data_IF_129170538565
#
_entry.id   IF_129170538565
#
_cell.length_a   1.000
_cell.length_b   1.000
_cell.length_c   1.000
_cell.angle_alpha   90.00
_cell.angle_beta   90.00
_cell.angle_gamma   90.00
#
_symmetry.space_group_name_H-M   'P 1'
#
loop_
_entity.id
_entity.type
_entity.pdbx_description
1 polymer ?
#
# COMPACT_ATOMS: atom_id res chain seq x y z
N UNK A 1 -2.64 -89.16 18.92
CA UNK A 1 -1.74 -89.00 18.29
C UNK A 1 -1.61 -87.83 17.37
N UNK A 2 -1.47 -86.65 17.82
CA UNK A 2 -2.04 -85.38 16.84
C UNK A 2 -0.67 -84.84 17.02
N UNK A 3 -0.37 -84.37 15.32
CA UNK A 3 0.41 -83.56 14.91
C UNK A 3 0.10 -82.15 15.03
N UNK A 4 0.39 -81.42 15.31
CA UNK A 4 0.36 -79.55 15.59
C UNK A 4 1.60 -79.37 14.32
N UNK A 5 1.03 -78.49 13.36
CA UNK A 5 1.95 -78.16 12.41
C UNK A 5 1.98 -76.37 12.81
N UNK A 6 2.59 -75.70 13.09
CA UNK A 6 3.21 -74.31 13.36
C UNK A 6 3.12 -73.67 12.24
N UNK A 7 2.70 -72.78 11.58
CA UNK A 7 2.65 -72.03 10.26
C UNK A 7 3.32 -70.67 10.55
N UNK A 8 4.74 -70.86 10.44
CA UNK A 8 5.32 -69.17 10.60
C UNK A 8 5.37 -68.26 9.49
N UNK A 9 4.42 -67.21 9.37
CA UNK A 9 4.18 -66.16 8.81
C UNK A 9 5.07 -65.48 8.95
N UNK A 10 6.45 -64.94 8.14
CA UNK A 10 7.08 -63.81 8.33
C UNK A 10 6.02 -62.89 7.41
N UNK A 11 6.30 -61.97 7.80
CA UNK A 11 5.75 -60.38 7.54
C UNK A 11 7.03 -59.53 7.06
N UNK A 12 6.86 -59.57 5.40
CA UNK A 12 7.79 -58.71 5.25
C UNK A 12 7.40 -57.17 4.99
N UNK A 13 7.76 -56.34 5.92
CA UNK A 13 7.42 -55.28 5.71
C UNK A 13 8.49 -54.39 4.45
N UNK A 14 7.63 -54.22 3.40
CA UNK A 14 8.64 -53.23 2.40
C UNK A 14 8.34 -51.77 2.91
N UNK A 15 9.38 -50.82 3.04
CA UNK A 15 9.45 -49.48 3.44
C UNK A 15 9.70 -48.85 2.13
N UNK A 16 8.57 -48.53 1.66
CA UNK A 16 8.37 -47.38 0.37
C UNK A 16 9.39 -46.32 0.85
N UNK A 17 10.66 -45.83 0.34
CA UNK A 17 11.50 -44.73 0.75
C UNK A 17 10.78 -43.93 0.03
N UNK A 18 9.86 -42.80 0.07
CA UNK A 18 9.49 -41.53 -0.57
C UNK A 18 10.43 -40.83 -0.71
N UNK A 19 11.48 -41.17 -2.12
CA UNK A 19 12.35 -39.77 -2.48
C UNK A 19 11.33 -38.80 -2.58
N UNK A 20 11.39 -37.78 -1.86
CA UNK A 20 11.12 -36.46 -2.88
C UNK A 20 12.29 -35.73 -3.60
N UNK A 21 12.05 -35.50 -5.23
CA UNK A 21 12.97 -35.31 -6.06
C UNK A 21 12.63 -33.43 -5.76
N UNK A 22 13.86 -32.94 -5.32
CA UNK A 22 13.71 -31.42 -5.22
C UNK A 22 12.79 -31.16 -6.52
N UNK A 23 11.77 -30.12 -6.75
CA UNK A 23 11.26 -29.76 -8.24
C UNK A 23 12.40 -28.52 -8.54
N UNK A 24 13.17 -29.20 -9.48
CA UNK A 24 14.05 -27.91 -10.32
C UNK A 24 13.37 -27.26 -10.99
N UNK A 25 13.55 -25.74 -10.26
CA UNK A 25 13.01 -24.59 -11.21
C UNK A 25 13.36 -24.83 -12.35
N UNK A 26 12.54 -24.98 -13.14
CA UNK A 26 12.11 -24.75 -14.44
C UNK A 26 12.54 -23.18 -14.95
N UNK A 27 13.58 -23.47 -15.58
CA UNK A 27 13.69 -22.03 -16.48
C UNK A 27 12.47 -21.77 -17.67
N UNK A 28 11.55 -20.75 -17.30
CA UNK A 28 10.23 -20.28 -17.69
C UNK A 28 10.11 -19.95 -19.33
N UNK A 29 11.77 -20.06 -19.46
CA UNK A 29 11.62 -19.82 -21.18
C UNK A 29 11.37 -18.52 -21.75
N UNK A 30 11.54 -17.56 -20.49
CA UNK A 30 11.29 -15.87 -20.46
C UNK A 30 12.42 -15.29 -19.26
N UNK A 31 12.88 -14.12 -19.75
CA UNK A 31 13.59 -13.77 -19.12
C UNK A 31 12.69 -12.72 -17.59
N UNK A 32 12.86 -12.70 -16.96
CA UNK A 32 12.67 -12.64 -15.24
C UNK A 32 13.56 -11.70 -14.42
N UNK A 33 14.62 -11.49 -14.84
CA UNK A 33 15.42 -10.34 -14.17
C UNK A 33 15.65 -9.54 -15.27
N UNK A 34 15.29 -7.78 -14.85
CA UNK A 34 15.73 -6.74 -16.15
C UNK A 34 16.38 -5.54 -14.96
N UNK A 35 17.51 -5.28 -15.76
CA UNK A 35 18.18 -3.81 -14.39
C UNK A 35 17.67 -2.86 -15.39
N UNK A 36 17.30 -1.47 -15.07
CA UNK A 36 17.21 -0.67 -15.90
C UNK A 36 18.35 0.97 -15.17
N UNK A 37 19.21 1.15 -15.81
CA UNK A 37 19.98 2.46 -15.63
C UNK A 37 20.38 3.21 -16.77
N UNK A 38 20.19 4.64 -16.38
CA UNK A 38 19.87 5.47 -16.95
C UNK A 38 21.75 6.42 -17.58
N UNK A 39 22.22 5.42 -17.65
CA UNK A 39 23.66 5.60 -17.73
C UNK A 39 24.09 4.48 -18.94
N UNK A 40 22.80 3.42 -19.67
CA UNK A 40 23.24 2.96 -20.20
C UNK A 40 23.89 0.75 -19.84
N UNK A 41 23.88 1.23 -18.47
CA UNK A 41 24.63 -0.10 -18.17
C UNK A 41 23.91 -1.18 -17.48
N UNK A 42 22.59 -0.53 -18.22
CA UNK A 42 21.56 -2.09 -17.91
C UNK A 42 21.00 -2.66 -19.13
N UNK A 43 19.88 -3.28 -19.04
CA UNK A 43 19.30 -3.98 -20.16
C UNK A 43 18.27 -2.62 -20.94
N UNK A 44 18.09 -1.80 -20.10
CA UNK A 44 17.04 -0.62 -20.52
C UNK A 44 17.28 0.62 -19.62
N UNK A 45 17.30 2.07 -20.45
CA UNK A 45 17.35 3.47 -19.62
C UNK A 45 16.06 3.76 -19.23
N UNK A 46 15.13 3.30 -19.46
CA UNK A 46 13.70 3.72 -18.79
C UNK A 46 12.95 3.03 -18.18
N UNK A 47 11.79 3.18 -17.67
CA UNK A 47 11.34 1.77 -16.77
C UNK A 47 10.54 1.43 -17.28
N UNK A 48 9.49 2.33 -18.40
CA UNK A 48 8.35 1.95 -19.08
C UNK A 48 8.64 1.11 -20.01
N UNK A 49 9.98 0.87 -20.81
CA UNK A 49 10.43 0.05 -21.61
C UNK A 49 10.63 -0.90 -21.10
N UNK A 50 11.37 -1.05 -20.02
CA UNK A 50 11.70 -2.73 -19.09
C UNK A 50 10.34 -3.40 -18.82
N UNK A 51 9.33 -2.93 -18.30
CA UNK A 51 7.92 -3.20 -17.79
C UNK A 51 7.18 -3.85 -19.10
N UNK A 52 7.33 -2.57 -20.39
CA UNK A 52 6.96 -3.05 -21.81
C UNK A 52 7.28 -4.64 -22.37
N UNK A 53 8.93 -4.45 -21.87
CA UNK A 53 9.46 -5.93 -22.59
C UNK A 53 9.26 -7.14 -21.82
N UNK A 54 8.40 -7.03 -20.68
CA UNK A 54 7.86 -7.97 -19.81
C UNK A 54 7.02 -9.12 -20.31
N UNK A 55 7.04 -10.60 -19.69
CA UNK A 55 6.00 -11.04 -20.43
C UNK A 55 4.60 -10.64 -19.48
N UNK A 56 3.32 -11.01 -20.56
CA UNK A 56 1.97 -10.87 -19.75
C UNK A 56 1.66 -12.21 -19.25
N UNK A 57 1.15 -12.04 -17.55
CA UNK A 57 0.69 -12.90 -17.16
C UNK A 57 1.72 -14.08 -16.73
N UNK A 58 2.96 -13.63 -16.00
CA UNK A 58 3.85 -14.58 -15.65
C UNK A 58 3.29 -15.68 -15.03
N UNK A 59 4.11 -16.70 -15.27
CA UNK A 59 4.13 -17.99 -14.39
C UNK A 59 4.74 -17.72 -13.31
N UNK A 60 6.32 -17.47 -13.33
CA UNK A 60 6.62 -16.98 -12.28
C UNK A 60 7.24 -15.18 -12.38
N UNK A 61 7.35 -14.99 -10.81
CA UNK A 61 7.70 -13.50 -10.99
C UNK A 61 8.92 -13.12 -11.59
N UNK A 62 8.29 -11.53 -11.97
CA UNK A 62 9.30 -11.02 -12.77
C UNK A 62 10.11 -9.59 -11.42
N UNK A 63 11.19 -9.14 -11.12
CA UNK A 63 11.92 -7.97 -10.70
C UNK A 63 12.95 -7.14 -12.10
N UNK A 64 12.58 -5.95 -11.74
CA UNK A 64 13.19 -5.12 -12.62
C UNK A 64 13.87 -4.13 -11.50
N UNK A 65 15.08 -4.55 -11.46
CA UNK A 65 16.24 -3.54 -11.06
C UNK A 65 16.78 -1.99 -11.13
N UNK A 66 16.07 -1.10 -10.77
CA UNK A 66 16.48 0.36 -11.22
C UNK A 66 17.77 0.81 -9.94
N UNK A 67 18.51 1.38 -10.66
CA UNK A 67 19.89 2.11 -10.83
C UNK A 67 19.39 3.23 -9.94
N UNK A 68 20.32 3.71 -9.07
CA UNK A 68 19.90 4.92 -9.14
C UNK A 68 20.07 6.28 -9.69
N UNK A 69 18.88 7.22 -10.10
CA UNK A 69 18.46 8.13 -11.33
C UNK A 69 17.81 8.69 -10.68
N UNK A 70 17.26 9.88 -11.04
CA UNK A 70 16.08 10.54 -11.67
C UNK A 70 14.63 10.16 -12.73
N UNK A 71 14.32 8.93 -12.57
CA UNK A 71 13.25 8.76 -13.82
C UNK A 71 12.52 9.75 -14.10
N UNK A 72 12.46 10.69 -14.92
CA UNK A 72 11.08 11.67 -15.10
C UNK A 72 10.26 10.76 -16.09
N UNK A 73 9.86 10.18 -15.53
CA UNK A 73 8.61 9.13 -16.74
C UNK A 73 7.32 9.05 -15.74
N UNK A 74 6.47 8.82 -16.69
CA UNK A 74 4.61 8.36 -16.49
C UNK A 74 4.93 6.94 -16.30
N UNK A 75 5.07 6.37 -15.13
CA UNK A 75 5.02 4.60 -15.09
C UNK A 75 4.15 4.05 -14.90
N UNK A 76 3.25 3.10 -16.15
CA UNK A 76 2.06 2.14 -15.96
C UNK A 76 2.29 1.02 -15.74
N UNK A 77 2.38 0.13 -14.84
CA UNK A 77 2.26 -1.20 -14.72
C UNK A 77 0.75 -1.88 -15.02
N UNK A 78 0.77 -2.23 -15.99
CA UNK A 78 -0.56 -3.17 -16.74
C UNK A 78 -1.24 -4.08 -15.99
N UNK A 79 -2.69 -4.54 -16.00
CA UNK A 79 -3.45 -5.50 -14.96
C UNK A 79 -2.86 -6.56 -15.62
N UNK A 80 -2.03 -7.23 -16.81
CA UNK A 80 -1.19 -8.16 -17.25
C UNK A 80 -0.37 -8.50 -16.64
N UNK A 81 0.45 -7.28 -15.99
CA UNK A 81 2.18 -7.20 -15.42
C UNK A 81 2.17 -7.74 -14.54
N UNK A 82 0.88 -8.75 -13.87
CA UNK A 82 0.94 -9.67 -12.59
C UNK A 82 2.29 -10.07 -11.94
N UNK A 83 2.10 -10.06 -10.79
CA UNK A 83 3.79 -10.79 -9.77
C UNK A 83 4.99 -9.86 -10.26
N UNK A 84 5.05 -8.83 -11.01
CA UNK A 84 6.35 -7.71 -11.39
C UNK A 84 6.43 -7.13 -10.00
N UNK A 85 8.03 -7.00 -9.42
CA UNK A 85 8.71 -6.08 -8.79
C UNK A 85 9.53 -5.11 -9.41
N UNK A 86 9.65 -3.70 -8.49
CA UNK A 86 9.97 -2.75 -9.02
C UNK A 86 10.90 -2.94 -7.85
N UNK A 87 12.45 -2.59 -7.81
CA UNK A 87 13.17 -2.92 -6.72
C UNK A 87 14.54 -1.64 -6.88
N UNK A 88 14.70 -0.83 -6.49
CA UNK A 88 15.38 0.43 -6.23
C UNK A 88 16.84 0.05 -5.39
N UNK A 89 17.85 0.56 -5.24
CA UNK A 89 18.95 0.61 -5.07
C UNK A 89 18.97 0.91 -3.49
N UNK A 90 18.55 2.30 -3.58
CA UNK A 90 18.40 2.60 -2.31
C UNK A 90 16.84 4.02 -2.83
N UNK A 91 16.18 4.31 -2.29
CA UNK A 91 14.62 5.31 -1.14
C UNK A 91 15.41 6.18 -2.11
N UNK A 92 16.22 7.39 -1.75
CA UNK A 92 16.52 8.36 -1.60
C UNK A 92 17.37 8.83 -3.01
N UNK A 93 18.06 7.65 -3.75
CA UNK A 93 18.47 8.17 -4.99
C UNK A 93 17.83 7.37 -6.35
N UNK A 94 16.69 6.60 -6.21
CA UNK A 94 16.30 5.95 -6.66
C UNK A 94 14.92 6.82 -6.88
N UNK A 95 14.64 7.90 -7.83
CA UNK A 95 13.33 8.87 -7.53
C UNK A 95 12.65 8.46 -9.58
N UNK A 96 11.22 8.19 -9.41
CA UNK A 96 10.54 8.45 -10.48
C UNK A 96 9.64 9.60 -10.01
N UNK A 97 9.56 10.33 -10.90
CA UNK A 97 9.05 11.68 -10.86
C UNK A 97 8.55 12.11 -12.34
N UNK A 98 6.91 12.73 -11.96
CA UNK A 98 6.33 13.59 -13.05
C UNK A 98 5.66 15.17 -12.04
N UNK A 99 5.05 15.73 -12.97
CA UNK A 99 4.59 17.05 -12.86
C UNK A 99 3.15 17.32 -13.61
N UNK A 100 2.09 16.17 -13.52
CA UNK A 100 0.96 16.33 -14.01
C UNK A 100 0.10 16.57 -13.00
N UNK A 101 -1.31 17.41 -13.14
CA UNK A 101 -1.93 17.34 -12.08
C UNK A 101 -3.04 17.99 -12.96
N UNK A 102 -4.13 17.90 -12.59
CA UNK A 102 -6.01 18.09 -12.80
C UNK A 102 -6.23 19.37 -14.15
N UNK A 103 -5.83 20.65 -13.72
CA UNK A 103 -5.80 21.18 -14.96
C UNK A 103 -5.05 21.37 -16.04
N UNK A 104 -3.92 20.93 -15.83
CA UNK A 104 -3.01 20.44 -16.56
C UNK A 104 -3.88 19.34 -17.78
N UNK A 105 -4.21 18.08 -17.24
CA UNK A 105 -4.40 16.99 -17.86
C UNK A 105 -5.78 17.42 -18.53
N UNK A 106 -7.02 18.47 -17.79
CA UNK A 106 -8.00 18.88 -18.50
C UNK A 106 -8.86 17.61 -19.26
N UNK A 107 -8.97 16.69 -18.29
CA UNK A 107 -10.02 15.72 -18.93
C UNK A 107 -11.38 15.61 -18.18
N UNK A 108 -11.75 16.95 -17.56
CA UNK A 108 -12.82 17.36 -17.08
C UNK A 108 -12.84 16.40 -15.44
N UNK A 109 -14.15 15.73 -14.57
CA UNK A 109 -14.06 15.50 -13.79
C UNK A 109 -13.55 14.20 -13.23
N UNK A 110 -12.68 13.54 -14.15
CA UNK A 110 -11.85 12.32 -14.20
C UNK A 110 -9.97 12.74 -14.49
N UNK A 111 -10.24 14.23 -14.36
CA UNK A 111 -7.98 14.58 -14.58
C UNK A 111 -7.55 13.64 -13.12
N UNK A 112 -8.04 13.79 -12.23
CA UNK A 112 -7.35 13.20 -10.75
C UNK A 112 -6.26 12.19 -11.07
N UNK A 113 -7.66 11.18 -11.43
CA UNK A 113 -6.99 9.88 -11.87
C UNK A 113 -5.87 9.70 -13.30
N UNK A 114 -5.54 10.81 -14.07
CA UNK A 114 -4.71 10.62 -14.84
C UNK A 114 -3.67 11.19 -14.89
N UNK A 115 -3.13 11.79 -13.12
CA UNK A 115 -2.03 12.77 -12.93
C UNK A 115 -0.80 12.20 -12.48
N UNK A 116 -1.07 10.50 -12.30
CA UNK A 116 -0.10 9.73 -11.95
C UNK A 116 1.29 10.31 -11.81
N UNK A 117 1.87 9.45 -11.18
CA UNK A 117 3.14 9.72 -11.48
C UNK A 117 3.85 7.84 -11.95
N UNK A 118 3.29 7.33 -10.87
CA UNK A 118 3.14 6.03 -11.04
C UNK A 118 1.65 5.26 -10.54
N UNK A 119 1.22 4.65 -11.93
CA UNK A 119 0.18 3.64 -12.00
C UNK A 119 0.31 1.84 -11.60
N UNK A 120 -0.89 1.79 -10.82
CA UNK A 120 -0.18 0.00 -10.79
C UNK A 120 -1.54 -0.43 -11.10
N UNK A 121 -1.99 -1.25 -11.63
CA UNK A 121 -3.34 -2.26 -12.22
C UNK A 121 -3.03 -3.48 -11.93
N UNK A 122 -1.71 -4.18 -11.96
CA UNK A 122 -1.23 -5.33 -11.72
C UNK A 122 -1.31 -6.05 -10.67
N UNK A 123 -2.19 -6.81 -10.58
CA UNK A 123 -1.99 -7.94 -8.67
C UNK A 123 -0.73 -8.44 -8.88
N UNK A 124 -0.44 -8.95 -7.45
CA UNK A 124 0.35 -9.42 -6.39
C UNK A 124 1.81 -8.19 -7.23
N UNK A 125 1.80 -6.68 -7.08
CA UNK A 125 2.65 -5.86 -7.33
C UNK A 125 3.46 -5.37 -5.87
N UNK A 126 5.18 -5.63 -6.69
CA UNK A 126 5.85 -4.43 -5.18
C UNK A 126 6.91 -4.11 -6.15
N UNK A 127 6.94 -2.63 -4.87
CA UNK A 127 7.52 -2.05 -4.91
C UNK A 127 8.67 -1.61 -3.81
N UNK A 128 9.71 -1.20 -3.93
CA UNK A 128 11.02 -1.32 -2.69
C UNK A 128 11.88 -0.46 -3.00
N UNK A 129 12.50 0.23 -1.85
CA UNK A 129 13.58 1.02 -2.00
C UNK A 129 13.27 2.36 -3.11
N UNK A 130 12.28 2.68 -3.63
CA UNK A 130 12.04 3.80 -4.41
C UNK A 130 11.64 5.05 -3.65
N UNK A 131 11.72 6.07 -4.64
CA UNK A 131 11.00 7.56 -4.31
C UNK A 131 9.93 8.11 -5.30
N UNK A 132 8.56 7.62 -5.04
CA UNK A 132 8.00 8.35 -6.67
C UNK A 132 7.04 9.82 -5.65
N UNK A 133 7.15 10.56 -6.77
CA UNK A 133 6.77 12.42 -6.46
C UNK A 133 6.27 12.46 -8.06
N UNK A 134 5.16 13.28 -7.03
CA UNK A 134 4.28 14.25 -8.32
C UNK A 134 4.90 15.82 -7.71
N UNK A 135 6.05 16.22 -8.88
CA UNK A 135 6.37 17.45 -8.57
C UNK A 135 5.51 18.72 -8.65
N UNK A 136 4.47 18.54 -9.76
CA UNK A 136 3.69 19.83 -9.89
C UNK A 136 3.55 21.20 -9.09
N UNK A 137 3.96 20.45 -7.43
CA UNK A 137 3.54 21.75 -6.62
C UNK A 137 2.38 22.04 -5.84
N UNK A 138 1.89 22.95 -5.25
CA UNK A 138 0.13 23.31 -4.84
C UNK A 138 -0.67 23.64 -5.87
N UNK A 139 -0.94 22.75 -6.51
CA UNK A 139 -1.67 23.62 -7.85
C UNK A 139 -2.88 22.83 -7.90
N UNK A 140 -3.61 22.21 -6.81
CA UNK A 140 -4.59 21.29 -6.94
C UNK A 140 -4.09 19.62 -6.88
N UNK A 141 -4.97 18.93 -7.55
CA UNK A 141 -4.91 17.10 -7.62
C UNK A 141 -4.32 17.06 -8.15
N UNK A 142 -2.97 15.91 -7.58
CA UNK A 142 -1.76 15.64 -8.44
C UNK A 142 -1.12 13.91 -8.10
N UNK A 143 -1.62 13.38 -8.28
CA UNK A 143 -1.55 11.81 -8.10
C UNK A 143 0.00 11.75 -7.83
N UNK A 144 0.98 11.16 -7.02
CA UNK A 144 1.84 10.34 -7.45
C UNK A 144 1.96 8.76 -7.45
N UNK A 145 1.32 8.25 -6.93
CA UNK A 145 0.80 6.79 -6.48
C UNK A 145 -0.65 6.78 -6.78
N UNK A 146 -0.57 5.77 -7.82
CA UNK A 146 -2.62 5.71 -8.28
C UNK A 146 -2.20 3.55 -8.06
N UNK A 147 -3.22 3.33 -7.57
CA UNK A 147 -3.25 1.62 -7.35
C UNK A 147 -4.56 1.11 -7.48
N UNK A 148 -4.58 0.02 -8.07
CA UNK A 148 -5.96 -0.57 -8.71
C UNK A 148 -5.62 -1.75 -8.26
N UNK A 149 -4.69 -2.58 -8.57
CA UNK A 149 -4.73 -3.98 -8.55
C UNK A 149 -4.48 -4.20 -7.18
N UNK A 150 -4.84 -5.88 -6.71
CA UNK A 150 -5.11 -6.41 -5.20
C UNK A 150 -3.17 -6.52 -4.94
N UNK A 151 -3.30 -6.74 -3.47
CA UNK A 151 -2.40 -7.75 -3.76
C UNK A 151 -0.93 -6.62 -3.42
N UNK A 152 -1.18 -5.33 -3.53
CA UNK A 152 0.04 -4.77 -3.89
C UNK A 152 1.02 -4.35 -3.02
N UNK A 153 2.47 -4.56 -2.62
CA UNK A 153 3.26 -4.36 -1.57
C UNK A 153 4.37 -3.09 -1.30
N UNK A 154 4.24 -2.36 -0.63
CA UNK A 154 5.34 -1.12 -0.82
C UNK A 154 5.82 -1.08 0.10
N UNK A 155 7.78 -1.47 0.07
CA UNK A 155 8.60 -1.46 1.32
C UNK A 155 9.73 -0.35 1.31
N UNK A 156 10.17 0.26 2.26
CA UNK A 156 11.12 1.14 2.78
C UNK A 156 10.81 2.41 1.37
N UNK A 157 9.34 2.65 0.69
CA UNK A 157 9.16 3.68 -0.26
C UNK A 157 9.02 5.06 0.30
N UNK A 158 9.37 6.08 -0.47
CA UNK A 158 8.62 7.22 -0.26
C UNK A 158 7.72 7.59 -1.47
N UNK A 159 6.64 8.16 -0.80
CA UNK A 159 5.78 9.37 -1.68
C UNK A 159 5.40 10.70 -1.37
N UNK A 160 5.97 11.30 -2.39
CA UNK A 160 6.22 12.65 -2.15
C UNK A 160 4.83 13.41 -3.14
N UNK A 161 4.31 14.38 -2.81
CA UNK A 161 2.91 14.88 -3.29
C UNK A 161 2.67 16.25 -2.69
N UNK A 162 1.40 16.88 -3.28
CA UNK A 162 0.80 18.06 -2.12
C UNK A 162 -0.65 17.06 -1.95
N UNK A 163 -1.22 17.37 -2.54
CA UNK A 163 -3.08 17.32 -3.08
C UNK A 163 -3.03 15.93 -3.59
N UNK A 164 -3.61 15.00 -2.87
CA UNK A 164 -4.04 13.59 -3.50
C UNK A 164 -2.83 13.01 -3.89
N UNK A 165 -1.77 12.95 -2.74
CA UNK A 165 -0.67 11.98 -3.45
C UNK A 165 -0.63 10.28 -3.54
N UNK A 166 -1.35 9.58 -2.38
CA UNK A 166 -1.43 8.40 -2.77
C UNK A 166 -3.53 8.25 -2.92
N UNK A 167 -3.67 7.83 -4.22
CA UNK A 167 -4.62 6.98 -4.79
C UNK A 167 -4.93 5.45 -4.41
N UNK A 168 -5.68 4.80 -3.67
CA UNK A 168 -5.55 3.56 -3.68
C UNK A 168 -6.71 3.16 -3.87
N UNK A 169 -6.95 2.47 -5.24
CA UNK A 169 -8.52 2.36 -5.82
C UNK A 169 -8.90 0.98 -5.92
N UNK A 170 -10.08 0.44 -6.18
CA UNK A 170 -9.97 -0.80 -6.31
C UNK A 170 -10.64 -1.22 -5.12
N UNK A 171 -12.30 -1.59 -4.89
CA UNK A 171 -13.47 -2.35 -3.79
C UNK A 171 -12.90 -3.28 -2.88
N UNK A 172 -11.90 -3.79 -4.07
CA UNK A 172 -11.61 -5.29 -2.83
C UNK A 172 -10.16 -5.23 -2.72
N UNK A 173 -9.17 -4.03 -3.74
CA UNK A 173 -7.67 -4.07 -3.48
C UNK A 173 -7.78 -4.60 -1.89
N UNK A 174 -6.67 -4.78 -1.58
CA UNK A 174 -5.60 -5.02 -0.86
C UNK A 174 -4.60 -4.68 -0.65
N UNK A 175 -3.39 -3.83 -0.26
CA UNK A 175 -2.51 -2.66 -0.21
C UNK A 175 -1.47 -2.67 1.60
N UNK A 176 -0.27 -3.43 1.26
CA UNK A 176 0.45 -3.59 2.26
C UNK A 176 1.77 -2.00 2.05
N UNK A 177 1.72 -1.21 3.30
CA UNK A 177 3.06 -0.69 3.45
C UNK A 177 3.70 -0.69 4.60
N UNK A 178 5.07 -0.90 4.00
CA UNK A 178 6.00 -0.91 5.58
C UNK A 178 7.10 -0.32 5.38
N UNK A 179 7.92 0.64 6.65
CA UNK A 179 8.52 2.09 6.66
C UNK A 179 8.43 2.35 5.38
N UNK A 180 7.06 2.90 4.91
CA UNK A 180 6.95 4.35 4.08
C UNK A 180 7.32 5.56 4.22
N UNK A 181 7.69 6.36 3.76
CA UNK A 181 7.56 7.84 3.94
C UNK A 181 6.60 8.16 2.85
N UNK A 182 5.36 8.70 3.39
CA UNK A 182 3.75 9.52 2.68
C UNK A 182 3.97 11.31 3.10
N UNK A 183 4.05 11.84 2.29
CA UNK A 183 3.84 13.30 2.33
C UNK A 183 2.70 13.81 1.43
N UNK A 184 2.03 14.82 2.14
CA UNK A 184 0.95 15.72 1.16
C UNK A 184 0.55 16.92 2.38
N UNK A 185 -0.57 17.83 1.29
CA UNK A 185 -1.20 18.78 1.67
C UNK A 185 -2.76 18.29 2.44
N UNK A 186 -3.22 17.77 1.39
CA UNK A 186 -4.86 17.89 1.67
C UNK A 186 -5.69 16.52 0.78
N UNK A 187 -6.37 15.28 2.10
CA UNK A 187 -6.72 14.36 1.29
C UNK A 187 -5.77 13.28 0.59
N UNK A 188 -4.18 13.11 1.38
CA UNK A 188 -3.18 12.80 0.79
C UNK A 188 -3.09 11.59 0.51
N UNK A 189 -3.60 10.89 1.27
CA UNK A 189 -4.47 9.27 1.51
C UNK A 189 -5.31 9.11 1.21
N UNK A 190 -6.35 8.75 -0.12
CA UNK A 190 -7.65 8.83 -0.41
C UNK A 190 -8.07 7.35 -1.44
N UNK A 191 -8.85 6.57 -1.21
CA UNK A 191 -9.50 5.49 -2.20
C UNK A 191 -10.69 4.70 -1.20
N UNK A 192 -11.07 3.80 -1.80
CA UNK A 192 -11.97 2.83 -1.50
C UNK A 192 -10.92 1.24 -1.06
N UNK A 193 -9.80 1.26 -1.27
CA UNK A 193 -9.15 -0.18 -1.38
C UNK A 193 -8.84 -0.19 0.45
N UNK A 194 -8.85 -1.51 0.64
CA UNK A 194 -8.87 -1.89 2.00
C UNK A 194 -6.64 -1.76 2.24
N UNK A 195 -6.30 -1.09 2.97
CA UNK A 195 -4.74 -1.08 2.97
C UNK A 195 -4.15 -1.01 4.36
N UNK A 196 -3.33 -1.58 4.92
CA UNK A 196 -2.34 -1.76 5.74
C UNK A 196 -1.06 -1.04 5.95
N UNK A 197 -1.02 0.05 6.99
CA UNK A 197 0.45 0.89 7.21
C UNK A 197 0.84 0.51 8.45
N UNK A 198 1.92 0.35 8.10
CA UNK A 198 3.01 -0.30 9.25
C UNK A 198 4.35 0.25 9.59
N UNK A 199 4.74 0.97 10.33
CA UNK A 199 5.73 1.49 10.73
C UNK A 199 6.15 2.99 9.58
N UNK A 200 5.18 3.35 9.18
CA UNK A 200 5.34 4.29 8.06
C UNK A 200 5.26 6.13 8.86
N UNK A 201 5.93 6.97 8.24
CA UNK A 201 5.98 8.19 8.50
C UNK A 201 4.68 9.10 7.47
N UNK A 202 3.90 9.68 8.19
CA UNK A 202 2.75 10.34 7.41
C UNK A 202 2.96 11.88 8.07
N UNK A 203 3.38 12.55 7.00
CA UNK A 203 3.73 13.76 7.16
C UNK A 203 2.68 14.95 6.48
N UNK A 204 1.97 15.78 7.20
CA UNK A 204 1.11 16.99 6.71
C UNK A 204 1.71 18.30 6.36
N UNK A 205 1.95 18.60 5.32
CA UNK A 205 2.38 20.02 4.65
C UNK A 205 1.82 20.76 4.79
N UNK A 206 0.12 21.01 5.39
CA UNK A 206 -0.33 21.94 4.92
C UNK A 206 -1.30 21.55 6.26
N UNK A 207 -2.18 23.04 6.91
CA UNK A 207 -3.54 22.59 7.12
C UNK A 207 -4.70 22.41 6.53
N UNK A 208 -5.31 21.00 6.97
CA UNK A 208 -6.00 20.25 6.44
C UNK A 208 -5.97 18.69 6.68
N UNK A 209 -6.16 17.71 5.84
CA UNK A 209 -6.34 16.44 6.03
C UNK A 209 -5.55 15.08 5.49
N UNK A 210 -5.50 14.37 6.12
CA UNK A 210 -4.10 13.32 6.34
C UNK A 210 -4.96 12.06 5.24
N UNK A 211 -6.47 11.75 5.44
CA UNK A 211 -7.06 10.40 4.37
C UNK A 211 -8.32 11.29 4.30
N UNK A 212 -8.76 10.78 3.00
CA UNK A 212 -10.23 10.65 2.43
C UNK A 212 -10.11 9.36 2.08
N UNK A 213 -10.86 8.53 3.02
CA UNK A 213 -11.33 7.32 2.32
C UNK A 213 -12.53 6.89 1.73
N UNK A 214 -12.91 6.07 0.73
CA UNK A 214 -14.20 5.90 0.01
C UNK A 214 -14.48 4.86 0.20
N UNK A 215 -14.74 3.77 1.22
CA UNK A 215 -14.76 2.64 1.24
C UNK A 215 -15.93 2.19 0.83
N UNK A 216 -16.36 1.04 -0.20
CA UNK A 216 -17.79 0.91 -0.14
C UNK A 216 -18.39 0.14 0.56
N UNK A 217 -19.59 0.09 0.56
CA UNK A 217 -20.60 -0.37 1.33
C UNK A 217 -20.33 -2.05 1.93
N UNK A 218 -20.66 -2.58 2.61
CA UNK A 218 -20.56 -4.22 2.82
C UNK A 218 -18.68 -4.61 3.20
N UNK A 219 -17.76 -2.91 3.23
CA UNK A 219 -16.39 -3.61 3.59
C UNK A 219 -16.34 -3.68 4.88
N UNK A 220 -15.92 -4.31 5.40
CA UNK A 220 -15.56 -4.45 6.94
C UNK A 220 -14.57 -3.60 7.31
N UNK A 221 -13.45 -3.19 6.47
CA UNK A 221 -12.01 -2.54 6.94
C UNK A 221 -11.83 -1.49 5.52
N UNK A 222 -11.10 -0.21 5.76
CA UNK A 222 -10.63 0.50 4.53
C UNK A 222 -9.00 0.90 5.63
N UNK A 223 -8.46 2.05 5.50
CA UNK A 223 -7.17 2.20 5.67
C UNK A 223 -7.43 1.86 7.76
N UNK A 224 -5.95 1.65 7.60
CA UNK A 224 -5.45 1.13 8.97
C UNK A 224 -4.36 1.38 9.12
N UNK A 225 -3.97 2.34 10.02
CA UNK A 225 -2.32 2.52 10.24
C UNK A 225 -1.96 2.05 11.32
N UNK A 226 -0.86 1.55 11.55
CA UNK A 226 -0.43 1.06 13.06
C UNK A 226 1.28 1.06 12.80
N UNK A 227 1.62 1.74 14.40
CA UNK A 227 2.62 2.10 14.62
C UNK A 227 3.23 3.00 13.88
N UNK A 228 2.58 4.30 13.39
CA UNK A 228 2.95 4.91 12.60
C UNK A 228 3.45 6.53 13.21
N UNK A 229 4.12 7.16 12.64
CA UNK A 229 4.55 8.50 12.98
C UNK A 229 3.96 9.42 12.63
N UNK A 230 2.81 10.03 12.54
CA UNK A 230 2.10 11.29 11.97
C UNK A 230 2.55 12.84 12.27
N UNK A 231 3.42 12.91 11.25
CA UNK A 231 3.92 14.48 11.62
C UNK A 231 3.97 15.89 10.59
N UNK A 232 4.28 16.58 10.77
CA UNK A 232 3.79 17.72 10.57
C UNK A 232 5.09 18.58 9.85
N UNK A 233 5.07 19.24 9.08
CA UNK A 233 5.74 20.48 8.51
C UNK A 233 5.64 22.04 9.93
N UNK A 234 6.84 22.50 10.03
CA UNK A 234 7.03 23.62 11.21
C UNK A 234 5.88 24.58 11.27
N UNK A 235 5.61 24.90 10.12
CA UNK A 235 4.22 26.07 10.11
C UNK A 235 3.28 25.37 9.97
N UNK A 236 2.95 24.59 9.90
CA UNK A 236 1.59 23.44 9.99
C UNK A 236 1.06 23.69 11.62
N UNK A 237 -0.80 24.42 11.88
CA UNK A 237 -1.19 24.34 12.67
C UNK A 237 -2.20 23.73 13.08
N UNK A 238 -2.91 22.97 12.53
CA UNK A 238 -3.95 22.44 12.62
C UNK A 238 -4.26 21.27 11.60
N UNK A 239 -3.87 19.64 11.60
CA UNK A 239 -4.11 18.76 10.99
C UNK A 239 -5.44 17.90 11.78
N UNK A 240 -6.22 17.45 10.53
CA UNK A 240 -7.11 16.49 10.83
C UNK A 240 -6.48 15.20 10.03
N UNK A 241 -6.69 13.48 11.04
CA UNK A 241 -6.62 12.77 10.61
C UNK A 241 -7.39 12.07 9.58
N UNK A 242 -8.46 12.67 9.42
CA UNK A 242 -9.57 12.49 7.80
C UNK A 242 -10.56 12.77 8.26
N UNK A 243 -11.15 12.70 6.71
CA UNK A 243 -12.50 13.04 6.40
C UNK A 243 -13.29 11.78 5.66
N UNK A 244 -14.48 11.47 5.86
CA UNK A 244 -15.22 10.63 4.76
C UNK A 244 -15.55 11.10 3.75
N UNK A 245 -14.77 10.25 2.86
CA UNK A 245 -14.88 11.49 0.99
C UNK A 245 -16.83 10.64 0.42
N UNK A 246 -16.47 9.28 1.16
CA UNK A 246 -17.83 8.18 1.13
C UNK A 246 -18.79 7.94 2.50
N UNK A 247 -20.16 7.75 2.04
CA UNK A 247 -20.88 6.92 3.26
C UNK A 247 -20.62 5.98 4.10
N UNK A 248 -19.70 4.95 3.81
CA UNK A 248 -19.12 3.80 4.22
C UNK A 248 -17.68 4.25 4.54
N UNK A 249 -17.14 5.04 4.34
CA UNK A 249 -15.89 5.32 4.90
C UNK A 249 -15.20 4.73 6.31
N UNK A 250 -13.97 3.90 6.11
CA UNK A 250 -13.46 3.40 7.19
C UNK A 250 -11.46 3.70 7.36
N UNK A 251 -11.18 4.58 8.46
CA UNK A 251 -10.22 4.98 8.68
C UNK A 251 -10.11 4.35 9.69
N UNK A 252 -8.53 3.74 10.79
CA UNK A 252 -8.47 3.20 12.18
C UNK A 252 -7.06 3.75 12.40
N UNK A 253 -6.74 4.11 13.43
CA UNK A 253 -5.29 4.54 14.02
C UNK A 253 -5.01 3.78 14.91
N UNK A 254 -3.75 2.90 14.74
CA UNK A 254 -3.61 2.15 15.92
C UNK A 254 -1.86 2.45 16.79
N UNK A 255 -1.83 2.49 17.59
CA UNK A 255 -0.84 2.89 18.40
C UNK A 255 0.07 3.67 17.62
N UNK A 256 -0.81 4.72 17.06
CA UNK A 256 0.14 5.56 16.12
C UNK A 256 0.78 6.83 17.08
N UNK A 257 2.01 7.19 16.15
CA UNK A 257 3.03 8.32 17.45
C UNK A 257 2.34 9.80 17.09
N UNK A 258 1.05 10.54 17.42
CA UNK A 258 0.42 11.74 17.08
C UNK A 258 1.55 12.66 17.46
N UNK A 259 2.57 12.70 16.61
CA UNK A 259 3.20 14.22 16.69
C UNK A 259 3.22 15.88 15.83
N UNK A 260 2.12 15.32 14.87
CA UNK A 260 1.44 16.49 14.24
C UNK A 260 0.35 17.32 15.26
N UNK A 261 0.14 18.40 15.06
CA UNK A 261 -0.88 19.48 16.01
C UNK A 261 -2.37 19.05 15.38
N UNK A 262 -2.39 17.74 15.60
CA UNK A 262 -3.84 17.11 15.88
C UNK A 262 -5.24 17.98 15.57
N UNK A 263 -6.29 18.54 15.00
CA UNK A 263 -7.62 19.00 15.67
C UNK A 263 -8.06 17.93 16.90
N UNK A 264 -8.55 19.32 17.79
CA UNK A 264 -8.78 18.41 19.14
C UNK A 264 -10.22 17.10 18.63
N UNK A 265 -11.03 17.63 17.50
CA UNK A 265 -11.64 16.61 17.01
C UNK A 265 -11.31 15.36 16.60
N UNK A 266 -10.00 15.58 15.98
CA UNK A 266 -9.63 14.81 15.24
C UNK A 266 -10.01 14.36 13.58
N UNK A 267 -11.07 14.43 13.60
CA UNK A 267 -11.80 13.86 11.88
C UNK A 267 -12.58 15.16 11.90
N UNK A 268 -13.22 15.48 10.48
CA UNK A 268 -14.25 16.39 9.95
C UNK A 268 -14.97 15.95 9.02
N UNK A 269 -16.18 16.12 9.21
CA UNK A 269 -17.28 15.75 8.13
C UNK A 269 -16.78 16.35 7.18
N UNK A 270 -17.08 15.48 5.98
CA UNK A 270 -17.18 15.93 4.33
C UNK A 270 -18.00 16.79 3.77
N UNK A 271 -18.92 16.71 4.78
CA UNK A 271 -20.21 17.57 4.61
C UNK A 271 -20.88 17.38 5.53
N UNK A 272 -22.18 18.71 5.66
CA UNK A 272 -23.09 18.34 6.71
C UNK A 272 -24.19 17.69 5.99
N UNK A 273 -24.25 16.92 4.98
CA UNK A 273 -25.45 15.68 4.65
C UNK A 273 -24.86 14.09 4.52
N UNK A 274 -23.46 13.89 5.04
CA UNK A 274 -22.62 13.17 5.19
C UNK A 274 -23.23 11.94 6.75
N UNK A 275 -23.62 10.73 6.19
CA UNK A 275 -24.00 9.93 6.93
C UNK A 275 -22.89 8.78 8.09
N UNK A 276 -23.33 9.95 9.19
CA UNK A 276 -22.35 9.53 10.10
C UNK A 276 -21.95 8.26 10.80
N UNK A 277 -23.50 7.62 10.59
CA UNK A 277 -23.77 6.25 11.00
C UNK A 277 -23.45 5.24 10.47
N UNK A 278 -22.72 5.18 9.17
CA UNK A 278 -22.09 4.17 8.53
C UNK A 278 -20.65 4.54 8.23
N UNK A 279 -20.46 5.56 8.61
CA UNK A 279 -18.36 6.22 8.57
C UNK A 279 -18.33 5.20 10.22
N UNK A 280 -17.05 4.49 9.85
CA UNK A 280 -16.10 3.66 10.76
C UNK A 280 -14.94 4.47 11.08
N UNK A 281 -14.41 5.64 11.96
CA UNK A 281 -13.40 6.17 12.04
C UNK A 281 -13.28 6.07 13.57
N UNK A 282 -12.09 5.61 13.77
CA UNK A 282 -11.54 4.81 15.00
C UNK A 282 -9.99 5.22 15.30
N UNK A 283 -9.41 5.41 16.75
CA UNK A 283 -8.59 5.11 17.43
C UNK A 283 -8.00 4.40 18.16
N UNK A 284 -6.79 3.96 18.67
CA UNK A 284 -6.28 2.96 19.72
C UNK A 284 -5.05 3.59 20.30
N UNK A 285 -4.92 3.65 21.40
CA UNK A 285 -3.69 3.49 22.07
C UNK A 285 -2.54 4.79 21.51
N UNK A 286 -3.07 5.43 20.59
CA UNK A 286 -2.05 6.62 19.94
C UNK A 286 -1.78 7.34 21.08
N UNK A 287 0.06 7.75 21.01
CA UNK A 287 0.49 8.78 21.92
C UNK A 287 0.62 10.14 21.25
N UNK A 288 1.44 11.04 21.77
CA UNK A 288 2.25 12.44 21.38
C UNK A 288 1.43 13.41 21.73
N UNK A 289 1.52 14.48 21.40
CA UNK A 289 0.73 15.73 21.31
C UNK A 289 -0.83 15.71 21.04
N UNK A 290 -1.03 15.06 20.09
CA UNK A 290 -1.53 14.97 18.93
C UNK A 290 -2.95 14.04 19.83
N UNK A 291 -2.54 12.98 20.59
CA UNK A 291 -3.48 12.03 20.92
C UNK A 291 -4.35 12.63 22.12
N UNK A 292 -5.14 13.16 21.77
CA UNK A 292 -6.67 13.97 22.48
C UNK A 292 -7.51 12.98 22.32
N UNK A 293 -8.23 11.60 23.11
CA UNK A 293 -9.22 10.90 22.48
C UNK A 293 -10.44 11.20 23.20
N UNK A 294 -10.34 11.94 24.67
CA UNK A 294 -11.52 12.62 25.41
C UNK A 294 -12.01 13.86 24.29
N UNK A 295 -11.27 14.46 23.62
CA UNK A 295 -12.07 15.46 22.66
C UNK A 295 -12.06 15.59 21.53
N UNK A 296 -11.94 13.80 20.78
CA UNK A 296 -12.80 13.82 19.67
C UNK A 296 -14.21 13.63 19.23
N UNK A 297 -14.19 14.05 17.98
CA UNK A 297 -15.85 14.25 17.58
C UNK A 297 -16.67 13.20 17.91
N UNK A 298 -17.61 13.33 18.29
CA UNK A 298 -19.08 12.66 19.29
C UNK A 298 -19.14 11.00 17.93
N UNK A 299 -19.02 11.10 16.67
CA UNK A 299 -19.21 10.08 16.01
C UNK A 299 -17.81 9.36 15.46
N UNK A 300 -16.69 9.41 16.05
CA UNK A 300 -15.54 8.57 16.23
C UNK A 300 -15.53 7.76 17.21
N UNK A 301 -14.93 6.96 17.34
CA UNK A 301 -14.81 5.69 18.60
C UNK A 301 -13.03 5.54 18.97
N UNK A 302 -13.17 5.40 20.36
CA UNK A 302 -12.24 4.73 20.63
C UNK A 302 -12.17 3.13 20.76
N UNK A 303 -11.58 2.39 20.18
CA UNK A 303 -11.16 1.04 20.46
C UNK A 303 -11.03 0.57 21.87
N UNK A 304 -11.60 -0.68 22.12
CA UNK A 304 -11.47 -1.33 23.50
C UNK A 304 -9.74 -2.00 23.49
N UNK A 305 -9.26 -2.87 24.28
CA UNK A 305 -7.72 -3.38 23.78
C UNK A 305 -8.64 -4.64 23.30
N UNK A 306 -10.02 -4.98 23.59
CA UNK A 306 -10.49 -6.33 22.83
C UNK A 306 -10.46 -6.44 21.35
N UNK A 307 -11.54 -5.13 21.06
CA UNK A 307 -11.45 -4.61 20.06
C UNK A 307 -10.20 -4.51 18.98
N UNK A 308 -8.96 -3.84 19.08
CA UNK A 308 -8.11 -3.38 18.76
C UNK A 308 -7.61 -4.91 18.39
N UNK A 309 -7.55 -5.72 19.02
CA UNK A 309 -6.80 -7.04 19.09
C UNK A 309 -7.29 -8.03 17.57
N UNK A 310 -8.38 -7.74 17.20
CA UNK A 310 -8.85 -8.25 16.10
C UNK A 310 -8.30 -7.67 15.08
N UNK A 311 -7.78 -6.41 15.09
CA UNK A 311 -6.85 -5.87 13.81
C UNK A 311 -5.78 -6.36 13.88
N UNK A 312 -5.64 -7.23 13.09
CA UNK A 312 -4.02 -7.95 12.49
C UNK A 312 -4.40 -7.86 10.68
N UNK A 313 -2.56 -7.73 10.72
CA UNK A 313 -2.80 -7.85 9.39
C UNK A 313 -3.55 -8.46 8.49
N UNK A 314 -3.33 -9.79 9.13
CA UNK A 314 -4.07 -11.88 8.14
C UNK A 314 -5.27 -10.82 8.24
N UNK A 315 -5.81 -10.65 9.57
CA UNK A 315 -7.32 -10.23 9.31
C UNK A 315 -8.04 -9.45 8.57
N UNK A 316 -7.20 -7.85 8.50
CA UNK A 316 -7.68 -6.97 7.59
C UNK A 316 -7.40 -6.94 6.42
N UNK A 317 -6.33 -7.88 6.07
CA UNK A 317 -5.77 -8.08 4.71
C UNK A 317 -6.78 -9.66 3.97
N UNK A 318 -7.27 -10.08 4.65
CA UNK A 318 -8.61 -11.16 4.50
C UNK A 318 -7.49 -12.27 3.95
N UNK A 319 -6.98 -12.78 5.42
CA UNK A 319 -5.88 -14.25 5.00
C UNK A 319 -4.60 -13.63 4.15
N UNK A 320 -4.37 -12.43 3.01
CA UNK A 320 -3.56 -12.36 2.17
C UNK A 320 -2.56 -11.99 3.25
N UNK A 321 -1.48 -12.43 3.81
CA UNK A 321 -0.31 -11.86 4.45
C UNK A 321 0.96 -12.07 3.32
N UNK A 322 1.42 -10.38 3.11
CA UNK A 322 2.87 -10.23 2.23
C UNK A 322 4.08 -10.70 2.74
N UNK A 323 5.01 -11.19 2.21
CA UNK A 323 6.03 -11.66 2.65
C UNK A 323 6.84 -10.09 4.30
N UNK A 324 6.47 -9.42 3.69
CA UNK A 324 7.63 -8.74 4.86
C UNK A 324 6.51 -8.73 5.64
N UNK A 325 5.33 -9.10 6.02
CA UNK A 325 4.11 -8.73 6.72
C UNK A 325 5.24 -9.95 8.18
N UNK A 326 5.88 -11.04 7.90
CA UNK A 326 5.89 -11.69 8.58
C UNK A 326 6.91 -11.89 9.42
N UNK A 327 6.78 -11.72 10.61
CA UNK A 327 7.83 -11.87 11.90
C UNK A 327 9.53 -12.18 11.45
#
# INVERSE_FOLDING_TARGET
MLYNRLFLVCAISFWIACFTVPASAQNPGYQTEFTVAQDGSGDFTRIQEAIDATKAFPDEPITIRLKKGVYKEKVRVYSWNTKLSLIGEDRENTVITYDDYFDKINLGRNSTFHTYTLQVEANDFRLENVTVENTAGPVGQAVALHVEGDRCVFVNCAFKGNQDTVYLAGERSRDYFRNCYIDGTTDFIFGEATAWFEACEIRAKSDSYITAASTVEGRPYGFVFHECDITAAPDVKQVYLGRPWRQFARTVFLECNLQAPIAPEGWKAWSNKDDKQTTFYAEYASQGPGAQPKQRIAWSHQLSKADAAAYTPEKILEGWMPEAAKP
#
